data_IF_145716340142
#
_entry.id   IF_145716340142
#
_cell.length_a   1.000
_cell.length_b   1.000
_cell.length_c   1.000
_cell.angle_alpha   90.00
_cell.angle_beta   90.00
_cell.angle_gamma   90.00
#
_symmetry.space_group_name_H-M   'P 1'
#
loop_
_entity.id
_entity.type
_entity.pdbx_description
1 polymer ?
#
# COMPACT_ATOMS: atom_id res chain seq x y z
N UNK A 1 -4.81 13.01 -4.22
CA UNK A 1 -4.94 14.70 -4.31
C UNK A 1 -5.89 15.07 -5.38
N UNK A 2 -6.16 13.81 -6.41
CA UNK A 2 -7.01 14.37 -7.61
C UNK A 2 -8.14 13.71 -7.31
N UNK A 3 -8.23 12.95 -6.24
CA UNK A 3 -9.96 12.47 -6.33
C UNK A 3 -11.32 12.92 -5.25
N UNK A 4 -11.12 14.38 -5.92
CA UNK A 4 -12.06 15.15 -5.56
C UNK A 4 -13.64 14.38 -5.79
N UNK A 5 -14.65 14.36 -5.33
CA UNK A 5 -16.33 13.66 -6.11
C UNK A 5 -16.37 14.92 -7.00
N UNK A 6 -16.02 16.15 -6.67
CA UNK A 6 -16.57 16.95 -7.94
C UNK A 6 -15.37 17.16 -9.61
N UNK A 7 -15.99 16.91 -10.20
CA UNK A 7 -15.14 16.24 -11.81
C UNK A 7 -14.71 18.20 -12.13
N UNK A 8 -14.93 19.24 -12.07
CA UNK A 8 -14.35 19.91 -12.16
C UNK A 8 -13.53 20.25 -11.14
N UNK A 9 -13.77 20.07 -10.01
CA UNK A 9 -12.47 20.54 -9.54
C UNK A 9 -11.19 20.01 -9.57
N UNK A 10 -11.45 18.33 -10.04
CA UNK A 10 -10.47 17.44 -10.46
C UNK A 10 -9.45 18.01 -11.77
N UNK A 11 -10.21 18.39 -12.97
CA UNK A 11 -10.22 19.04 -13.98
C UNK A 11 -9.10 20.11 -13.70
N UNK A 12 -9.59 21.18 -13.05
CA UNK A 12 -9.27 22.32 -12.56
C UNK A 12 -7.19 21.54 -11.68
N UNK A 13 -7.04 21.06 -10.75
CA UNK A 13 -6.13 20.68 -10.72
C UNK A 13 -5.12 19.74 -11.09
N UNK A 14 -5.94 18.63 -11.98
CA UNK A 14 -5.34 18.26 -13.11
C UNK A 14 -4.31 19.34 -14.25
N UNK A 15 -5.16 20.49 -14.37
CA UNK A 15 -4.76 21.90 -15.33
C UNK A 15 -3.42 22.13 -14.74
N UNK A 16 -3.75 22.68 -13.28
CA UNK A 16 -3.02 23.22 -12.83
C UNK A 16 -1.75 22.55 -12.53
N UNK A 17 -1.53 21.02 -12.33
CA UNK A 17 -0.58 20.14 -12.34
C UNK A 17 0.51 20.30 -13.92
N UNK A 18 -0.63 20.26 -14.65
CA UNK A 18 -0.20 20.25 -16.21
C UNK A 18 0.95 21.68 -16.39
N UNK A 19 0.67 22.76 -15.46
CA UNK A 19 1.10 24.04 -15.91
C UNK A 19 2.26 23.94 -15.14
N UNK A 20 2.39 23.21 -13.92
CA UNK A 20 3.49 23.19 -12.89
C UNK A 20 4.51 22.34 -13.38
N UNK A 21 4.33 21.01 -14.35
CA UNK A 21 5.26 19.82 -14.87
C UNK A 21 5.68 20.49 -16.24
N UNK A 22 5.16 21.62 -17.17
CA UNK A 22 5.70 22.13 -18.23
C UNK A 22 6.67 22.83 -17.88
N UNK A 23 6.48 23.83 -16.89
CA UNK A 23 7.10 24.99 -16.10
C UNK A 23 8.66 24.55 -15.22
N UNK A 24 8.17 23.55 -14.37
CA UNK A 24 9.47 23.09 -13.47
C UNK A 24 10.31 21.74 -14.40
N UNK A 25 9.44 20.98 -14.97
CA UNK A 25 9.82 19.92 -15.12
C UNK A 25 10.62 19.63 -16.52
N UNK A 26 9.79 19.54 -17.51
CA UNK A 26 9.76 19.28 -19.02
C UNK A 26 10.69 20.45 -19.65
N UNK A 27 10.75 21.32 -19.05
CA UNK A 27 11.39 22.74 -19.62
C UNK A 27 10.93 23.05 -21.10
N UNK A 28 10.38 22.84 -21.45
CA UNK A 28 9.04 22.74 -22.86
C UNK A 28 8.07 24.18 -22.62
N UNK A 29 8.48 25.30 -23.64
CA UNK A 29 7.22 26.12 -24.09
C UNK A 29 5.95 26.16 -24.13
N UNK A 30 5.66 24.31 -24.43
CA UNK A 30 4.40 23.88 -24.63
C UNK A 30 3.95 22.90 -23.59
N UNK A 31 2.59 23.15 -23.00
CA UNK A 31 1.95 22.68 -21.83
C UNK A 31 1.00 21.42 -22.40
N UNK A 32 1.68 20.49 -22.14
CA UNK A 32 1.04 18.82 -22.28
C UNK A 32 -0.03 18.64 -21.35
N UNK A 33 -1.02 19.29 -21.69
CA UNK A 33 -2.53 18.83 -20.61
C UNK A 33 -2.43 17.46 -20.24
N UNK A 34 -2.34 17.16 -19.11
CA UNK A 34 -2.86 15.89 -18.62
C UNK A 34 -4.44 15.58 -18.14
N UNK A 35 -4.30 14.29 -17.64
CA UNK A 35 -5.63 13.99 -17.51
C UNK A 35 -5.25 13.68 -15.68
N UNK A 36 -6.59 13.86 -15.12
CA UNK A 36 -6.26 13.78 -13.64
C UNK A 36 -5.41 12.82 -13.13
N UNK A 37 -5.88 11.53 -13.51
CA UNK A 37 -4.84 10.49 -13.07
C UNK A 37 -3.68 10.49 -13.61
N UNK A 38 -3.13 11.13 -14.22
CA UNK A 38 -1.76 11.15 -15.20
C UNK A 38 -1.37 11.95 -14.43
N UNK A 39 -1.92 13.06 -14.14
CA UNK A 39 -1.30 14.22 -13.58
C UNK A 39 -0.83 13.95 -11.81
N UNK A 40 -1.55 13.27 -11.76
CA UNK A 40 -1.44 12.70 -9.94
C UNK A 40 -0.36 11.47 -9.88
N UNK A 41 -0.35 10.45 -11.07
CA UNK A 41 1.00 9.53 -10.86
C UNK A 41 2.00 10.59 -11.44
N UNK A 42 2.66 11.53 -12.38
CA UNK A 42 3.81 12.69 -12.14
C UNK A 42 3.47 13.53 -11.47
N UNK A 43 3.06 13.91 -10.53
CA UNK A 43 2.93 14.27 -9.24
C UNK A 43 3.19 13.88 -8.05
N UNK A 44 3.25 12.47 -8.11
CA UNK A 44 3.62 11.21 -7.10
C UNK A 44 4.71 10.89 -7.49
N UNK A 45 5.42 10.98 -8.61
CA UNK A 45 6.58 10.42 -8.61
C UNK A 45 7.82 11.64 -8.69
N UNK A 46 7.39 12.61 -8.95
CA UNK A 46 7.87 13.87 -8.58
C UNK A 46 8.40 14.00 -7.04
N UNK A 47 7.15 13.78 -6.85
CA UNK A 47 7.47 14.01 -4.82
C UNK A 47 8.47 12.78 -4.40
N UNK A 48 8.65 11.63 -5.02
CA UNK A 48 9.47 10.69 -4.08
C UNK A 48 10.56 10.67 -5.06
N UNK A 49 11.12 11.37 -5.83
CA UNK A 49 12.21 11.80 -6.47
C UNK A 49 12.92 13.22 -6.18
N UNK A 50 12.08 13.62 -5.71
CA UNK A 50 12.66 15.41 -5.19
C UNK A 50 12.97 15.13 -3.74
N UNK A 51 11.66 14.12 -2.92
CA UNK A 51 12.23 14.47 -1.27
C UNK A 51 12.47 13.30 -0.92
N UNK A 52 13.53 12.30 -1.74
CA UNK A 52 13.98 10.85 -0.96
C UNK A 52 14.16 10.88 0.36
N UNK A 53 14.64 12.32 1.09
CA UNK A 53 15.41 11.83 2.35
C UNK A 53 13.91 13.17 3.83
N UNK A 54 12.33 13.22 2.81
CA UNK A 54 11.59 13.51 3.31
C UNK A 54 11.57 12.72 4.43
N UNK A 55 11.49 12.38 5.58
CA UNK A 55 10.74 11.95 6.41
C UNK A 55 8.86 12.12 7.32
N UNK A 56 8.85 13.01 6.12
CA UNK A 56 7.44 13.88 6.59
C UNK A 56 6.78 13.27 5.36
N UNK A 57 6.87 13.03 4.31
CA UNK A 57 6.75 12.79 3.07
C UNK A 57 7.09 10.92 3.08
N UNK A 58 7.84 10.53 3.56
CA UNK A 58 7.73 8.94 4.05
C UNK A 58 6.29 8.67 5.38
N UNK A 59 6.15 9.71 6.25
CA UNK A 59 5.38 9.13 7.52
C UNK A 59 4.04 9.71 6.56
N UNK A 60 3.75 10.46 5.48
CA UNK A 60 2.41 10.36 4.84
C UNK A 60 1.93 9.44 3.82
N UNK A 61 3.30 8.73 3.29
CA UNK A 61 3.20 8.30 2.31
C UNK A 61 2.96 6.77 2.76
N UNK A 62 3.59 6.06 4.19
CA UNK A 62 3.18 5.21 4.94
C UNK A 62 1.97 5.36 5.70
N UNK A 63 1.22 6.36 6.02
CA UNK A 63 -0.27 6.66 6.16
C UNK A 63 -1.22 6.77 5.19
N UNK A 64 -1.03 6.72 3.76
CA UNK A 64 -1.80 6.23 2.85
C UNK A 64 -1.78 5.14 2.16
N UNK A 65 -0.97 4.74 2.29
CA UNK A 65 -0.68 3.36 1.70
C UNK A 65 -1.37 2.73 3.18
N UNK A 66 -1.42 2.40 4.27
CA UNK A 66 -2.11 2.00 5.20
C UNK A 66 -3.07 2.52 5.22
N UNK A 67 -3.79 3.49 5.15
CA UNK A 67 -5.42 3.87 4.49
C UNK A 67 -5.54 4.16 5.90
N UNK A 68 -4.43 5.20 6.69
CA UNK A 68 -4.68 5.52 7.91
C UNK A 68 -5.05 7.23 7.90
N UNK A 69 -6.32 7.83 9.13
CA UNK A 69 -6.68 9.13 8.51
C UNK A 69 -5.56 9.65 8.14
N UNK A 70 -5.39 10.70 7.14
CA UNK A 70 -4.81 11.97 6.76
C UNK A 70 -4.05 12.77 8.35
N UNK A 71 -5.09 13.07 8.88
CA UNK A 71 -5.07 14.26 10.20
C UNK A 71 -4.00 13.49 11.03
N UNK A 72 -3.84 12.11 11.36
CA UNK A 72 -2.85 11.34 12.04
C UNK A 72 -1.48 12.02 12.67
N UNK A 73 -1.28 12.03 11.34
CA UNK A 73 0.44 12.26 10.92
C UNK A 73 0.91 13.88 10.79
N UNK A 74 0.37 14.39 11.05
CA UNK A 74 0.54 15.98 10.74
C UNK A 74 1.78 16.08 11.82
N UNK A 75 2.36 17.43 11.26
CA UNK A 75 4.10 17.53 11.36
C UNK A 75 4.95 17.13 12.79
N UNK A 76 3.96 16.55 13.75
CA UNK A 76 4.91 16.11 14.76
C UNK A 76 5.09 14.49 14.95
N UNK A 77 4.67 13.84 14.07
CA UNK A 77 5.09 12.14 13.77
C UNK A 77 7.01 12.59 13.36
N UNK A 78 7.37 12.68 14.29
CA UNK A 78 8.76 12.48 14.03
C UNK A 78 9.18 11.11 14.25
N UNK A 79 8.92 10.17 14.82
CA UNK A 79 9.57 8.92 14.66
C UNK A 79 8.73 7.86 14.84
N UNK A 80 7.40 8.07 15.43
CA UNK A 80 6.47 6.88 15.91
C UNK A 80 5.16 6.78 15.32
N UNK A 81 5.01 6.11 14.47
CA UNK A 81 3.41 5.53 13.68
C UNK A 81 2.91 4.53 14.53
N UNK A 82 1.41 4.77 15.79
CA UNK A 82 1.21 3.99 16.33
C UNK A 82 0.29 2.50 15.09
N UNK A 83 0.74 1.55 14.71
CA UNK A 83 -0.19 0.75 13.87
C UNK A 83 -0.92 0.07 14.09
N UNK A 84 -2.33 0.03 13.65
CA UNK A 84 -2.99 -0.98 14.16
C UNK A 84 -2.74 -2.23 13.46
N UNK A 85 -2.62 -3.37 14.71
CA UNK A 85 -2.09 -4.61 14.20
C UNK A 85 -3.46 -5.29 12.93
N UNK A 86 -2.98 -6.03 11.94
CA UNK A 86 -3.48 -6.35 11.12
C UNK A 86 -4.71 -7.35 11.48
N UNK A 87 -4.43 -8.00 12.53
CA UNK A 87 -5.46 -9.10 13.37
C UNK A 87 -6.83 -8.49 14.02
N UNK A 88 -6.34 -6.86 14.11
CA UNK A 88 -7.57 -5.87 14.41
C UNK A 88 -8.21 -5.49 14.23
N UNK A 89 -7.28 -4.90 12.75
CA UNK A 89 -8.02 -4.59 11.32
C UNK A 89 -9.10 -5.81 10.42
N UNK A 90 -8.75 -6.78 10.29
CA UNK A 90 -9.18 -7.62 10.27
C UNK A 90 -10.59 -8.46 10.59
N UNK A 91 -10.54 -8.45 12.28
CA UNK A 91 -11.61 -8.56 12.76
C UNK A 91 -13.11 -7.23 13.12
N UNK A 92 -12.57 -6.20 13.09
CA UNK A 92 -13.05 -4.87 13.06
C UNK A 92 -13.74 -5.39 11.33
N UNK A 93 -13.06 -5.59 10.21
CA UNK A 93 -14.14 -5.60 8.61
C UNK A 93 -14.57 -6.81 8.98
N UNK A 94 -14.38 -7.94 9.73
CA UNK A 94 -15.40 -9.42 9.48
C UNK A 94 -16.42 -8.66 10.48
N UNK A 95 -16.62 -8.01 11.33
CA UNK A 95 -17.68 -7.57 12.43
C UNK A 95 -18.76 -6.49 11.51
N UNK A 96 -18.05 -5.73 10.68
CA UNK A 96 -18.74 -4.86 9.85
C UNK A 96 -19.45 -5.04 8.73
N UNK A 97 -18.56 -6.51 8.28
CA UNK A 97 -19.55 -7.42 7.23
C UNK A 97 -20.82 -7.68 7.75
N UNK A 98 -21.16 -7.69 9.03
CA UNK A 98 -22.46 -8.60 9.11
C UNK A 98 -23.77 -7.02 8.98
N UNK A 99 -22.97 -5.65 8.73
CA UNK A 99 -24.23 -5.08 8.89
C UNK A 99 -24.46 -4.52 7.83
N UNK A 100 -25.95 -4.63 7.44
CA UNK A 100 -26.59 -4.60 6.18
C UNK A 100 -26.22 -3.51 4.78
N UNK A 101 -25.22 -2.68 5.00
CA UNK A 101 -25.42 -1.29 4.62
C UNK A 101 -23.63 -1.89 2.96
N UNK A 102 -23.26 -3.17 3.03
CA UNK A 102 -22.66 -3.10 1.64
C UNK A 102 -22.77 -2.92 0.21
N UNK A 103 -24.27 -3.22 -0.24
CA UNK A 103 -24.16 -2.58 -1.75
C UNK A 103 -23.86 -1.43 -2.22
N UNK A 104 -23.40 0.11 -1.35
CA UNK A 104 -22.86 1.21 -1.94
C UNK A 104 -21.39 1.43 -2.33
N UNK A 105 -20.82 0.34 -1.81
CA UNK A 105 -19.03 0.40 -1.50
C UNK A 105 -18.55 -0.13 -3.05
N UNK A 106 -19.51 -0.84 -3.62
CA UNK A 106 -18.38 -1.65 -4.73
C UNK A 106 -18.01 -0.99 -5.76
N UNK A 107 -17.87 0.01 -6.07
CA UNK A 107 -17.11 0.79 -7.09
C UNK A 107 -15.62 1.66 -6.37
N UNK A 108 -15.81 1.60 -4.83
CA UNK A 108 -14.62 2.26 -4.52
C UNK A 108 -13.17 1.78 -4.01
N UNK A 109 -13.44 0.64 -4.19
CA UNK A 109 -12.19 -0.42 -3.91
C UNK A 109 -10.93 -0.36 -4.39
N UNK A 110 -11.59 -0.40 -6.06
CA UNK A 110 -10.80 -0.20 -7.07
C UNK A 110 -9.63 1.43 -6.69
N UNK A 111 -10.21 2.03 -6.62
CA UNK A 111 -9.55 3.68 -6.33
C UNK A 111 -8.88 3.33 -4.97
N UNK A 112 -9.09 2.52 -4.10
CA UNK A 112 -8.29 2.17 -2.55
C UNK A 112 -7.44 1.33 -3.16
N UNK A 113 -7.46 -0.03 -3.98
CA UNK A 113 -6.01 -0.48 -4.19
C UNK A 113 -5.26 0.87 -5.28
N UNK A 114 -5.64 1.14 -6.16
CA UNK A 114 -4.66 1.99 -7.09
C UNK A 114 -3.86 3.25 -6.32
N UNK A 115 -5.22 3.64 -4.95
CA UNK A 115 -4.29 4.55 -3.66
C UNK A 115 -3.08 3.69 -3.34
N UNK A 116 -3.10 2.34 -2.63
CA UNK A 116 -2.01 1.39 -2.17
C UNK A 116 -1.08 1.13 -3.27
N UNK A 117 -1.30 1.35 -4.29
CA UNK A 117 -0.32 1.08 -5.55
C UNK A 117 0.43 2.05 -5.74
N UNK A 118 0.08 2.97 -5.52
CA UNK A 118 0.01 4.73 -5.99
C UNK A 118 1.34 5.02 -4.79
N UNK A 119 0.55 4.98 -3.24
CA UNK A 119 2.06 5.10 -2.48
C UNK A 119 2.94 4.15 -2.39
N UNK A 120 2.92 2.91 -2.24
CA UNK A 120 3.76 1.42 -2.68
C UNK A 120 4.89 2.13 -3.57
N UNK A 121 4.59 2.77 -4.73
CA UNK A 121 6.21 3.07 -5.70
C UNK A 121 6.89 4.07 -4.61
N UNK A 122 6.06 5.35 -3.89
CA UNK A 122 6.52 6.36 -3.13
C UNK A 122 7.54 5.89 -2.02
N UNK A 123 6.57 4.90 -1.08
CA UNK A 123 6.88 4.70 0.02
C UNK A 123 8.59 3.21 -0.15
N UNK A 124 8.33 3.01 -1.39
CA UNK A 124 9.44 1.89 -2.20
C UNK A 124 10.60 2.71 -1.63
N UNK A 125 10.76 3.75 -2.37
CA UNK A 125 11.62 4.90 -2.55
C UNK A 125 12.39 5.19 -1.20
N UNK A 126 11.47 5.56 -0.18
CA UNK A 126 11.70 6.54 1.03
C UNK A 126 11.68 5.33 2.23
N UNK A 127 11.21 4.72 2.30
CA UNK A 127 11.84 3.73 3.43
C UNK A 127 13.22 2.93 3.48
N UNK A 128 14.09 2.58 2.58
CA UNK A 128 15.23 2.47 2.22
C UNK A 128 16.13 3.34 2.75
N UNK A 129 15.59 4.59 3.40
CA UNK A 129 16.52 5.90 3.28
C UNK A 129 16.90 5.45 5.18
N UNK A 130 18.64 5.75 5.44
CA UNK A 130 18.55 5.30 6.65
C UNK A 130 18.10 6.31 7.94
N UNK A 131 17.81 7.70 7.41
CA UNK A 131 16.77 8.62 8.26
C UNK A 131 15.35 7.94 8.65
N UNK A 132 14.69 7.40 7.66
CA UNK A 132 13.29 6.30 8.17
C UNK A 132 13.86 4.80 8.38
N UNK A 133 14.87 4.73 8.87
CA UNK A 133 14.98 3.49 9.54
C UNK A 133 13.74 3.12 10.86
N UNK A 134 13.51 3.98 11.63
CA UNK A 134 11.89 3.42 12.30
C UNK A 134 10.98 3.11 11.68
N UNK A 135 10.54 3.79 10.82
CA UNK A 135 9.28 3.85 9.98
C UNK A 135 9.19 2.47 9.34
N UNK A 136 10.72 2.14 8.66
CA UNK A 136 10.77 0.78 7.68
C UNK A 136 10.97 -0.38 9.10
N UNK A 137 11.16 -0.16 10.67
CA UNK A 137 10.93 -1.06 11.18
C UNK A 137 9.85 -1.61 11.72
N UNK A 138 9.15 -0.16 12.08
CA UNK A 138 7.27 -0.41 12.27
C UNK A 138 6.66 -1.32 10.95
N UNK A 139 7.20 -1.01 9.75
CA UNK A 139 6.59 -1.39 8.73
C UNK A 139 6.55 -2.49 8.65
N UNK A 140 8.16 -3.40 8.97
CA UNK A 140 8.44 -4.60 8.91
C UNK A 140 7.61 -5.44 9.46
N UNK A 141 7.55 -4.92 10.84
CA UNK A 141 6.77 -5.33 12.11
C UNK A 141 5.17 -6.40 11.23
N UNK A 142 4.75 -4.85 10.84
CA UNK A 142 3.30 -4.80 10.72
C UNK A 142 2.91 -5.86 9.36
N UNK A 143 3.62 -5.69 8.76
CA UNK A 143 3.84 -6.73 7.46
C UNK A 143 4.03 -7.81 8.18
N UNK A 144 5.19 -8.31 8.74
CA UNK A 144 5.40 -9.66 9.17
C UNK A 144 4.48 -10.26 9.55
N UNK A 145 4.01 -9.52 10.54
CA UNK A 145 2.86 -9.86 11.56
C UNK A 145 1.18 -9.98 10.34
N UNK A 146 1.14 -9.06 9.95
CA UNK A 146 0.37 -9.25 9.00
C UNK A 146 -0.14 -10.58 8.27
N UNK A 147 1.07 -10.57 7.35
CA UNK A 147 1.31 -12.03 6.23
C UNK A 147 1.25 -13.27 7.32
N UNK A 148 1.54 -13.46 8.44
CA UNK A 148 1.05 -14.27 9.67
C UNK A 148 -0.42 -14.41 9.88
N UNK A 149 -0.98 -13.82 10.30
CA UNK A 149 -2.26 -13.71 10.54
C UNK A 149 -2.99 -13.84 9.61
N UNK A 150 -2.84 -13.20 7.95
CA UNK A 150 -3.47 -13.72 6.86
C UNK A 150 -3.28 -15.31 6.87
N UNK A 151 -2.29 -15.77 6.72
CA UNK A 151 -2.02 -17.20 6.37
C UNK A 151 -2.85 -18.05 7.46
N UNK A 152 -3.13 -17.71 8.76
CA UNK A 152 -3.39 -18.70 9.83
C UNK A 152 -5.10 -18.25 9.69
N UNK A 153 -5.34 -17.40 9.21
CA UNK A 153 -6.82 -17.13 8.80
C UNK A 153 -7.50 -17.81 7.63
N UNK A 154 -6.63 -17.88 6.57
CA UNK A 154 -6.83 -18.76 5.16
C UNK A 154 -6.91 -20.14 5.85
N UNK A 155 -6.00 -20.71 6.55
CA UNK A 155 -6.26 -22.00 7.04
C UNK A 155 -7.04 -21.85 7.90
N UNK A 156 -8.08 -21.17 8.78
CA UNK A 156 -9.13 -21.32 9.28
C UNK A 156 -10.15 -21.23 8.63
N UNK A 157 -10.18 -20.20 7.72
CA UNK A 157 -11.77 -20.56 6.90
C UNK A 157 -11.54 -21.53 5.80
N UNK A 158 -11.10 -22.39 5.81
CA UNK A 158 -10.97 -23.06 5.10
C UNK A 158 -11.73 -24.52 6.00
N UNK A 159 -12.44 -24.18 7.28
CA UNK A 159 -13.45 -25.34 7.84
C UNK A 159 -14.66 -24.39 8.01
N UNK A 160 -14.53 -23.60 7.83
CA UNK A 160 -15.80 -22.31 7.26
C UNK A 160 -16.85 -22.31 6.06
N UNK A 161 -15.41 -22.31 4.71
CA UNK A 161 -15.77 -22.05 3.88
C UNK A 161 -15.25 -20.92 3.36
N UNK A 162 -14.32 -20.91 2.37
CA UNK A 162 -12.79 -19.73 2.00
C UNK A 162 -13.62 -18.47 1.46
N UNK A 163 -15.00 -18.78 1.09
CA UNK A 163 -15.65 -17.34 -0.22
C UNK A 163 -16.10 -16.04 0.72
N UNK A 164 -16.02 -16.37 1.99
CA UNK A 164 -17.02 -15.08 2.90
C UNK A 164 -15.98 -13.98 3.07
N UNK A 165 -14.76 -14.06 3.74
CA UNK A 165 -14.42 -13.09 4.42
C UNK A 165 -13.71 -12.59 3.59
N UNK A 166 -13.03 -13.05 2.85
CA UNK A 166 -11.78 -11.72 1.40
C UNK A 166 -12.93 -11.01 0.61
N UNK A 167 -14.22 -12.04 0.69
CA UNK A 167 -15.20 -10.49 -0.27
C UNK A 167 -15.57 -9.57 0.34
N UNK A 168 -15.30 -9.05 1.41
CA UNK A 168 -15.25 -7.54 2.19
C UNK A 168 -14.11 -6.60 1.66
N UNK A 169 -14.28 -5.70 0.53
CA UNK A 169 -13.59 -4.34 0.19
C UNK A 169 -12.27 -4.50 1.07
N UNK A 170 -12.53 -4.06 2.12
CA UNK A 170 -11.39 -3.11 3.11
C UNK A 170 -10.91 -4.75 3.52
N UNK A 171 -11.06 -6.07 3.96
CA UNK A 171 -10.27 -7.08 3.62
C UNK A 171 -9.28 -7.58 2.54
N UNK A 172 -10.14 -7.18 1.38
CA UNK A 172 -9.43 -6.98 0.30
C UNK A 172 -8.10 -6.32 0.18
N UNK A 173 -8.52 -4.96 0.29
CA UNK A 173 -7.44 -3.94 0.46
C UNK A 173 -6.51 -4.10 1.58
N UNK A 174 -6.57 -4.90 2.29
CA UNK A 174 -5.84 -5.28 3.65
C UNK A 174 -4.57 -5.91 3.31
N UNK A 175 -4.98 -7.14 2.60
CA UNK A 175 -4.14 -8.01 1.89
C UNK A 175 -3.11 -7.84 1.04
N UNK A 176 -4.20 -6.95 0.22
CA UNK A 176 -2.92 -6.18 -0.88
C UNK A 176 -1.91 -5.01 -0.23
N UNK A 177 -2.15 -4.35 0.67
CA UNK A 177 -1.36 -3.67 1.59
C UNK A 177 0.01 -4.11 2.30
N UNK A 178 -0.55 -5.73 2.87
CA UNK A 178 0.40 -6.51 3.47
C UNK A 178 1.36 -7.35 2.35
N UNK A 179 0.77 -7.30 1.02
CA UNK A 179 1.70 -8.16 0.17
C UNK A 179 2.54 -7.33 -0.38
N UNK A 180 1.84 -6.38 -0.76
CA UNK A 180 2.98 -5.17 -1.45
C UNK A 180 3.75 -4.84 -0.60
N UNK A 181 3.76 -4.88 0.86
CA UNK A 181 4.68 -3.84 1.96
C UNK A 181 5.51 -5.03 2.19
N UNK A 182 5.41 -6.44 1.94
CA UNK A 182 6.19 -7.14 1.54
C UNK A 182 7.14 -7.73 0.52
N UNK A 183 7.19 -6.96 -0.42
CA UNK A 183 7.44 -6.70 -1.97
C UNK A 183 8.36 -5.58 -2.05
N UNK A 184 8.08 -4.42 -1.05
CA UNK A 184 8.58 -3.15 -0.77
C UNK A 184 10.12 -3.48 0.20
N UNK A 185 9.85 -4.11 1.68
CA UNK A 185 10.51 -4.66 2.31
C UNK A 185 12.11 -5.34 1.65
N UNK A 186 10.93 -6.49 0.79
CA UNK A 186 12.01 -7.60 -0.01
C UNK A 186 13.28 -6.95 -1.12
N UNK A 187 12.51 -5.73 -1.53
CA UNK A 187 13.46 -4.77 -2.25
C UNK A 187 13.76 -3.48 -2.11
N UNK A 188 14.12 -4.15 -0.40
CA UNK A 188 14.87 -2.41 0.19
C UNK A 188 16.41 -2.62 0.42
N UNK A 189 17.45 -1.87 0.00
CA UNK A 189 18.36 -1.77 0.13
C UNK A 189 18.84 -2.65 1.25
N UNK A 190 19.81 -3.18 1.93
CA UNK A 190 20.03 -3.53 3.02
C UNK A 190 21.10 -2.55 3.66
N UNK A 191 21.03 -0.97 4.38
CA UNK A 191 21.97 -0.16 5.20
C UNK A 191 22.62 -1.30 6.25
N UNK A 192 24.19 -0.46 6.28
CA UNK A 192 24.77 -1.30 7.37
C UNK A 192 24.09 -1.00 8.88
N UNK A 193 23.40 -0.08 8.58
CA UNK A 193 22.64 0.40 10.02
C UNK A 193 21.06 -0.08 10.48
N UNK A 194 20.40 -0.96 9.01
CA UNK A 194 19.05 -1.54 9.16
C UNK A 194 19.19 -2.91 8.44
N UNK A 195 19.14 -3.80 9.23
CA UNK A 195 18.83 -5.31 8.65
C UNK A 195 17.40 -5.81 8.93
N UNK A 196 16.62 -6.12 8.02
CA UNK A 196 15.65 -6.43 8.11
C UNK A 196 15.86 -7.71 7.87
N UNK A 197 15.37 -8.21 8.60
CA UNK A 197 15.21 -10.46 8.19
C UNK A 197 14.38 -10.71 6.78
N UNK A 198 14.84 -10.68 5.84
CA UNK A 198 13.98 -10.71 4.71
C UNK A 198 13.88 -12.19 4.20
N UNK A 199 14.27 -12.99 4.84
CA UNK A 199 14.23 -14.72 5.30
C UNK A 199 12.95 -14.88 5.75
N UNK A 200 12.90 -14.22 7.09
CA UNK A 200 11.56 -14.09 7.50
C UNK A 200 9.87 -14.06 6.38
N UNK A 201 10.38 -13.01 6.22
CA UNK A 201 9.44 -12.27 5.26
C UNK A 201 8.67 -13.09 3.76
N UNK A 202 9.98 -13.85 3.19
CA UNK A 202 9.57 -14.79 2.18
C UNK A 202 9.16 -15.98 2.76
N UNK A 203 9.76 -16.36 4.44
CA UNK A 203 9.37 -17.75 4.56
C UNK A 203 7.91 -18.06 5.06
N UNK A 204 6.55 -16.22 5.44
CA UNK A 204 5.56 -16.05 5.39
C UNK A 204 5.00 -15.87 4.43
N UNK A 205 5.67 -15.12 3.50
CA UNK A 205 4.72 -14.95 1.81
C UNK A 205 4.58 -16.53 0.95
N UNK A 206 5.72 -17.40 1.76
CA UNK A 206 5.20 -18.85 0.76
C UNK A 206 4.53 -19.84 1.38
N UNK A 207 4.21 -19.46 2.59
CA UNK A 207 3.25 -19.91 3.74
C UNK A 207 2.24 -19.70 3.34
N UNK A 208 1.57 -17.92 3.16
CA UNK A 208 0.74 -17.48 2.97
C UNK A 208 0.13 -18.07 1.63
N UNK A 209 1.34 -18.29 0.47
CA UNK A 209 0.82 -18.54 -1.02
C UNK A 209 0.52 -20.05 -0.84
N UNK A 210 1.19 -21.19 -0.02
CA UNK A 210 0.49 -22.17 0.43
C UNK A 210 -0.71 -22.85 0.69
N UNK A 211 -1.21 -21.58 1.44
CA UNK A 211 -2.44 -21.69 2.30
C UNK A 211 -3.40 -21.34 1.48
N UNK A 212 -3.27 -20.40 0.65
CA UNK A 212 -3.94 -19.84 -0.55
C UNK A 212 -4.37 -20.45 -1.47
N UNK A 213 -3.44 -21.16 -2.03
CA UNK A 213 -3.30 -22.48 -3.25
C UNK A 213 -4.33 -23.50 -2.74
N UNK A 214 -3.54 -24.35 -1.28
CA UNK A 214 -5.14 -24.96 -1.00
C UNK A 214 -6.06 -24.77 -0.20
N UNK A 215 -6.50 -23.29 -0.10
CA UNK A 215 -7.77 -23.04 0.11
C UNK A 215 -8.40 -22.48 -0.90
N UNK A 216 -8.09 -22.46 -2.03
CA UNK A 216 -8.94 -21.60 -2.97
C UNK A 216 -8.74 -20.56 -3.22
N UNK A 217 -7.71 -19.31 -2.57
CA UNK A 217 -7.98 -17.89 -2.28
C UNK A 217 -8.13 -17.21 -3.60
N UNK A 218 -8.71 -15.74 -3.35
CA UNK A 218 -8.96 -15.01 -4.30
C UNK A 218 -7.95 -14.75 -5.26
N UNK A 219 -8.11 -14.82 -6.76
CA UNK A 219 -7.07 -15.28 -7.79
C UNK A 219 -6.34 -14.04 -7.86
N UNK A 220 -6.77 -12.67 -7.58
CA UNK A 220 -5.97 -11.36 -6.96
C UNK A 220 -4.86 -11.71 -6.30
N UNK A 221 -5.08 -12.01 -5.40
CA UNK A 221 -3.88 -12.26 -3.96
C UNK A 221 -3.28 -12.99 -4.57
N UNK A 222 -3.75 -14.72 -4.65
CA UNK A 222 -2.89 -15.36 -5.68
C UNK A 222 -1.66 -15.51 -6.86
N UNK A 223 -2.32 -14.22 -7.87
CA UNK A 223 -1.56 -13.97 -8.52
C UNK A 223 -0.60 -12.83 -8.06
N UNK A 224 -0.93 -11.89 -7.01
CA UNK A 224 -0.09 -11.22 -6.48
C UNK A 224 0.97 -11.56 -5.87
N UNK A 225 0.64 -12.58 -5.10
CA UNK A 225 2.00 -13.50 -4.10
C UNK A 225 2.64 -14.40 -4.91
N UNK A 226 2.33 -14.45 -5.71
CA UNK A 226 3.11 -15.27 -7.32
C UNK A 226 4.36 -14.23 -7.12
N UNK A 227 3.88 -13.18 -7.89
CA UNK A 227 4.47 -12.42 -8.57
C UNK A 227 5.52 -11.75 -7.66
N UNK A 228 5.41 -11.52 -6.26
CA UNK A 228 6.02 -11.18 -5.42
C UNK A 228 7.28 -12.48 -4.77
N UNK A 229 7.09 -13.96 -4.57
CA UNK A 229 7.44 -15.24 -4.53
C UNK A 229 8.89 -15.00 -5.94
N UNK A 230 8.47 -15.20 -6.55
CA UNK A 230 9.21 -15.40 -8.04
C UNK A 230 9.79 -14.56 -7.83
N UNK A 231 10.26 -12.86 -7.98
CA UNK A 231 10.88 -12.16 -8.02
C UNK A 231 12.57 -12.17 -7.67
N UNK A 232 12.55 -13.30 -7.18
CA UNK A 232 14.09 -13.35 -6.83
C UNK A 232 14.47 -15.42 -7.58
N UNK A 233 13.44 -15.67 -8.29
CA UNK A 233 14.45 -16.72 -8.77
C UNK A 233 15.29 -16.17 -9.97
N UNK A 234 15.29 -15.06 -10.40
CA UNK A 234 16.05 -14.60 -11.44
C UNK A 234 17.51 -13.37 -11.17
N UNK A 235 17.48 -13.03 -9.72
CA UNK A 235 18.55 -12.05 -9.41
C UNK A 235 20.00 -12.66 -8.93
#
# INVERSE_FOLDING_TARGET
MLNDDDEEIRYLAAQAGSILFSLEFDNTNQTTALLPLAASSKLVDILADDFTDSSTLCAEAMGRFLGLPINLLGAKAKDTISLTPVSRLLAEFQTESTVLFQEERQNLFVEDVREVETWAKVLSRLVVVPRNSNFALQFYSWVADGLCTLAEETAEASRDGVLGWISHPDVFTLGIRVILGAKILLLASLSETLVLDKFLIRQRLENLWKEGQKNEMHHCWLSLLRTVVDYKQLS
#
